data_IF_992444988546
#
_entry.id   IF_992444988546
#
_cell.length_a   1.000
_cell.length_b   1.000
_cell.length_c   1.000
_cell.angle_alpha   90.00
_cell.angle_beta   90.00
_cell.angle_gamma   90.00
#
_symmetry.space_group_name_H-M   'P 1'
#
loop_
_entity.id
_entity.type
_entity.pdbx_description
1 polymer ?
#
# COMPACT_ATOMS: atom_id res chain seq x y z
N UNK A 1 0.72 -53.77 -19.84
CA UNK A 1 1.29 -52.19 -19.41
C UNK A 1 0.78 -51.40 -18.61
N UNK A 2 1.79 -51.37 -17.55
CA UNK A 2 2.75 -51.28 -16.83
C UNK A 2 2.53 -49.39 -17.52
N UNK A 3 2.88 -48.46 -16.67
CA UNK A 3 3.43 -48.24 -16.09
C UNK A 3 2.70 -46.89 -14.83
N UNK A 4 3.32 -47.28 -13.35
CA UNK A 4 3.17 -46.30 -12.48
C UNK A 4 3.48 -44.99 -12.96
N UNK A 5 2.99 -44.01 -11.89
CA UNK A 5 3.69 -42.70 -11.03
C UNK A 5 2.53 -41.97 -9.94
N UNK A 6 2.90 -42.81 -9.05
CA UNK A 6 2.30 -42.00 -8.09
C UNK A 6 2.95 -42.76 -6.90
N UNK A 7 3.64 -41.81 -6.62
CA UNK A 7 4.80 -42.65 -5.70
C UNK A 7 5.96 -41.39 -5.63
N UNK A 8 5.68 -40.34 -5.01
CA UNK A 8 6.36 -39.32 -4.40
C UNK A 8 5.72 -38.09 -3.67
N UNK A 9 5.02 -38.07 -2.82
CA UNK A 9 4.96 -37.15 -2.10
C UNK A 9 4.37 -37.24 -0.81
N UNK A 10 5.49 -38.27 0.19
CA UNK A 10 5.28 -38.70 1.26
C UNK A 10 6.65 -38.08 1.44
N UNK A 11 7.10 -37.50 1.12
CA UNK A 11 9.20 -37.42 2.19
C UNK A 11 8.96 -35.73 2.42
N UNK A 12 8.49 -35.09 3.15
CA UNK A 12 9.32 -34.28 3.80
C UNK A 12 7.84 -33.53 5.10
N UNK A 13 7.59 -34.29 5.74
CA UNK A 13 7.23 -33.30 7.01
C UNK A 13 7.45 -34.04 8.09
N UNK A 14 8.55 -34.09 8.75
CA UNK A 14 8.91 -34.49 9.82
C UNK A 14 8.85 -33.44 10.74
N UNK A 15 7.37 -32.91 11.12
CA UNK A 15 7.19 -31.65 12.54
C UNK A 15 7.17 -32.89 13.12
N UNK A 16 8.77 -32.51 13.93
CA UNK A 16 8.41 -33.06 15.59
C UNK A 16 7.15 -32.29 16.35
N UNK A 17 5.84 -33.01 16.53
CA UNK A 17 5.33 -33.14 17.42
C UNK A 17 5.85 -33.25 18.80
N UNK A 18 6.39 -32.17 19.54
CA UNK A 18 6.13 -32.19 20.97
C UNK A 18 5.49 -31.86 21.35
N UNK A 19 4.45 -33.19 21.62
CA UNK A 19 3.79 -33.19 22.61
C UNK A 19 4.05 -33.06 24.33
N UNK A 20 4.21 -31.73 24.50
CA UNK A 20 4.31 -30.98 26.11
C UNK A 20 2.99 -31.66 27.17
N UNK A 21 3.14 -32.94 27.40
CA UNK A 21 2.41 -33.29 28.91
C UNK A 21 2.80 -32.05 29.53
N UNK A 22 1.35 -31.82 30.16
CA UNK A 22 1.05 -30.63 31.52
C UNK A 22 1.71 -31.88 32.42
N UNK A 23 3.14 -30.90 33.37
CA UNK A 23 3.82 -30.77 34.37
C UNK A 23 4.52 -29.42 34.22
N UNK A 24 4.35 -28.82 35.32
CA UNK A 24 5.33 -27.71 35.81
C UNK A 24 5.58 -27.71 37.16
N UNK A 25 6.93 -27.80 38.18
CA UNK A 25 8.31 -27.17 36.95
C UNK A 25 8.91 -27.76 37.27
N UNK A 26 10.42 -28.05 36.92
CA UNK A 26 11.65 -28.05 37.08
C UNK A 26 12.18 -27.73 36.26
N UNK A 27 13.40 -26.66 37.01
CA UNK A 27 14.17 -25.72 36.34
C UNK A 27 15.42 -27.18 35.77
N UNK A 28 15.07 -27.53 34.53
CA UNK A 28 16.17 -28.09 34.14
C UNK A 28 17.29 -27.10 33.72
N UNK A 29 18.65 -27.65 33.41
CA UNK A 29 19.40 -27.15 33.00
C UNK A 29 19.73 -26.20 31.78
N UNK A 30 19.08 -24.76 31.62
CA UNK A 30 18.96 -23.74 30.65
C UNK A 30 19.48 -24.60 29.31
N UNK A 31 19.08 -24.81 28.30
CA UNK A 31 19.86 -25.25 27.15
C UNK A 31 20.67 -23.80 26.67
N UNK A 32 21.58 -24.31 25.61
CA UNK A 32 23.02 -22.64 25.39
C UNK A 32 22.42 -21.84 24.95
N UNK A 33 21.48 -22.53 24.14
CA UNK A 33 20.47 -21.36 23.14
C UNK A 33 19.59 -20.74 23.86
N UNK A 34 18.75 -20.83 25.20
CA UNK A 34 18.69 -19.85 25.71
C UNK A 34 19.00 -18.72 26.97
N UNK A 35 20.44 -19.76 27.17
CA UNK A 35 21.31 -18.74 27.76
C UNK A 35 21.92 -17.51 26.62
N UNK A 36 21.85 -18.18 25.70
CA UNK A 36 22.40 -16.83 24.59
C UNK A 36 21.83 -16.35 24.53
N UNK A 37 20.25 -16.77 24.37
CA UNK A 37 19.68 -15.53 23.85
C UNK A 37 19.28 -14.79 24.92
N UNK A 38 19.54 -14.98 26.23
CA UNK A 38 19.39 -13.83 27.55
C UNK A 38 21.34 -12.76 27.33
N UNK A 39 21.90 -13.33 26.87
CA UNK A 39 23.39 -13.11 26.90
C UNK A 39 23.18 -11.53 25.90
N UNK A 40 23.05 -11.90 24.43
CA UNK A 40 22.55 -10.95 23.39
C UNK A 40 21.36 -9.82 23.86
N UNK A 41 21.65 -8.64 23.93
CA UNK A 41 20.76 -7.56 23.79
C UNK A 41 19.55 -7.84 22.51
N UNK A 42 18.12 -8.24 22.79
CA UNK A 42 17.07 -7.83 21.70
C UNK A 42 17.02 -6.37 20.81
N UNK A 43 16.70 -6.69 19.59
CA UNK A 43 16.09 -5.93 19.02
C UNK A 43 14.66 -5.24 19.43
N UNK A 44 13.88 -4.19 20.20
CA UNK A 44 13.30 -3.36 20.51
C UNK A 44 12.74 -2.65 19.18
N UNK A 45 13.44 -1.81 18.10
CA UNK A 45 12.48 -1.51 17.30
C UNK A 45 13.23 -1.27 16.25
N UNK A 46 13.28 -1.74 14.78
CA UNK A 46 13.82 -0.84 13.57
C UNK A 46 12.37 0.19 12.85
N UNK A 47 12.99 1.15 12.36
CA UNK A 47 12.09 2.17 11.91
C UNK A 47 12.86 2.91 11.05
N UNK A 48 12.55 3.08 9.77
CA UNK A 48 12.66 3.74 8.28
C UNK A 48 12.26 5.05 8.42
N UNK A 49 13.19 5.69 8.53
CA UNK A 49 12.97 7.27 8.65
C UNK A 49 13.35 8.21 7.77
N UNK A 50 12.24 9.19 7.32
CA UNK A 50 12.53 10.00 5.88
C UNK A 50 13.76 10.94 5.98
N UNK A 51 14.33 11.58 7.18
CA UNK A 51 15.88 12.32 6.90
C UNK A 51 16.99 11.04 6.38
N UNK A 52 16.51 10.25 6.80
CA UNK A 52 17.63 8.72 6.22
C UNK A 52 17.48 8.07 4.95
N UNK A 53 16.39 8.34 4.73
CA UNK A 53 15.73 7.86 3.31
C UNK A 53 15.29 8.96 2.20
N UNK A 54 16.05 9.99 1.98
CA UNK A 54 15.71 10.87 0.90
C UNK A 54 16.84 11.19 0.39
N UNK A 55 16.57 12.24 -0.78
CA UNK A 55 17.74 12.64 -1.65
C UNK A 55 18.03 13.60 -0.96
N UNK A 56 19.39 14.16 -1.47
CA UNK A 56 20.12 15.53 -0.54
C UNK A 56 19.07 16.76 -0.23
N UNK A 57 18.78 17.30 0.89
CA UNK A 57 17.64 18.11 1.08
C UNK A 57 16.43 17.70 1.17
N UNK A 58 16.09 16.56 1.45
CA UNK A 58 14.78 15.65 1.94
C UNK A 58 13.89 16.55 1.15
N UNK A 59 14.16 16.39 -0.29
CA UNK A 59 13.02 17.12 -1.35
C UNK A 59 12.34 15.48 -2.22
N UNK A 60 13.07 14.34 -1.94
CA UNK A 60 11.89 13.59 -3.02
C UNK A 60 12.90 12.08 -1.68
N UNK A 61 11.86 11.17 -1.67
CA UNK A 61 12.14 9.72 -1.51
C UNK A 61 13.11 9.04 -1.83
N UNK A 62 14.05 8.21 -2.15
CA UNK A 62 14.58 6.95 -2.58
C UNK A 62 13.42 6.54 -3.35
N UNK A 63 13.63 5.39 -4.39
CA UNK A 63 12.77 4.77 -4.73
C UNK A 63 12.55 3.38 -3.89
N UNK A 64 13.49 3.14 -3.18
CA UNK A 64 13.51 2.20 -2.32
C UNK A 64 12.31 2.66 -1.15
N UNK A 65 12.70 3.90 -0.27
CA UNK A 65 11.53 4.14 0.57
C UNK A 65 10.43 4.67 0.62
N UNK A 66 10.13 5.33 -0.76
CA UNK A 66 8.79 5.68 -2.06
C UNK A 66 8.17 4.08 -1.90
N UNK A 67 8.60 2.97 -2.03
CA UNK A 67 8.28 1.41 -2.28
C UNK A 67 6.96 1.26 -1.38
N UNK A 68 7.44 1.77 0.07
CA UNK A 68 7.01 1.76 1.57
C UNK A 68 5.82 2.27 1.91
N UNK A 69 5.27 2.88 0.98
CA UNK A 69 4.01 3.67 0.88
C UNK A 69 3.04 3.02 0.52
N UNK A 70 1.68 3.09 0.32
CA UNK A 70 0.48 2.55 -0.27
C UNK A 70 0.43 4.33 -1.34
N UNK A 71 0.38 3.71 -2.52
CA UNK A 71 -0.14 4.39 -3.86
C UNK A 71 -1.19 5.37 -2.88
N UNK A 72 -1.49 6.33 -2.55
CA UNK A 72 -2.68 7.53 -2.41
C UNK A 72 -3.06 7.90 -3.85
N UNK A 73 -4.66 8.30 -3.84
CA UNK A 73 -5.26 9.13 -4.88
C UNK A 73 -6.30 9.60 -4.64
N UNK A 74 -5.84 10.74 -4.73
CA UNK A 74 -4.85 11.83 -5.49
C UNK A 74 -3.42 11.10 -4.84
N UNK A 75 -1.99 11.61 -5.66
CA UNK A 75 -0.99 11.46 -4.93
C UNK A 75 -0.64 12.24 -4.12
N UNK A 76 -0.66 12.08 -2.35
CA UNK A 76 -0.36 13.00 -1.61
C UNK A 76 1.62 13.50 -1.67
N UNK A 77 1.57 15.14 -1.20
CA UNK A 77 3.02 15.38 -1.68
C UNK A 77 3.89 14.91 -0.84
N UNK A 78 5.47 14.95 -0.82
CA UNK A 78 6.35 14.13 -0.24
C UNK A 78 6.73 14.62 1.43
N UNK A 79 6.10 15.92 1.64
CA UNK A 79 5.80 16.60 2.48
C UNK A 79 4.82 16.37 4.51
N UNK A 80 4.09 15.35 3.15
CA UNK A 80 3.14 14.89 3.94
C UNK A 80 3.68 13.92 5.22
N UNK A 81 2.77 13.81 6.31
CA UNK A 81 3.45 12.71 7.73
C UNK A 81 3.26 11.61 7.41
N UNK A 82 2.37 11.37 6.33
CA UNK A 82 2.56 9.74 6.21
C UNK A 82 4.22 9.24 6.00
N UNK A 83 5.05 9.98 5.32
CA UNK A 83 6.14 9.93 4.50
C UNK A 83 7.48 9.58 5.47
N UNK A 84 6.52 10.23 7.18
CA UNK A 84 8.31 10.92 8.14
C UNK A 84 9.00 9.41 8.33
N UNK A 85 7.94 8.47 8.74
CA UNK A 85 8.61 7.33 9.02
C UNK A 85 7.94 5.59 8.97
N UNK A 86 8.28 4.91 8.45
CA UNK A 86 8.01 2.97 8.99
C UNK A 86 8.89 2.52 9.88
N UNK A 87 7.48 1.46 11.02
CA UNK A 87 8.13 1.05 11.91
C UNK A 87 7.64 0.04 11.23
N UNK A 88 8.70 -0.96 11.63
CA UNK A 88 8.95 -2.33 11.30
C UNK A 88 8.22 -3.03 12.46
N UNK A 89 7.65 -4.50 11.94
CA UNK A 89 6.78 -5.35 13.44
C UNK A 89 7.77 -6.44 14.14
N UNK A 90 8.12 -6.59 14.95
CA UNK A 90 8.63 -7.79 15.41
C UNK A 90 7.61 -8.57 15.66
N UNK A 91 7.70 -10.10 15.17
CA UNK A 91 7.40 -11.03 15.56
C UNK A 91 8.18 -11.88 16.37
N UNK A 92 8.13 -12.21 17.58
CA UNK A 92 8.62 -12.86 18.92
C UNK A 92 9.97 -12.26 19.15
N UNK A 93 10.89 -13.44 19.24
CA UNK A 93 12.38 -12.57 19.18
C UNK A 93 13.19 -12.76 18.33
N UNK A 94 13.13 -12.76 17.27
CA UNK A 94 13.74 -12.98 15.99
C UNK A 94 13.41 -12.82 14.74
N UNK A 95 11.94 -12.36 14.72
CA UNK A 95 11.43 -12.04 13.03
C UNK A 95 11.06 -10.82 13.03
N UNK A 96 11.73 -10.01 12.09
CA UNK A 96 11.08 -7.99 11.91
C UNK A 96 10.73 -8.33 10.77
N UNK A 97 8.90 -7.83 10.03
CA UNK A 97 8.65 -7.71 9.42
C UNK A 97 8.59 -5.96 9.09
N UNK A 98 8.47 -6.23 7.57
CA UNK A 98 8.57 -4.89 7.44
C UNK A 98 7.45 -4.95 5.99
N UNK A 99 6.30 -4.14 6.35
CA UNK A 99 5.31 -4.81 5.48
C UNK A 99 5.19 -3.24 4.36
N UNK A 100 5.75 -3.73 3.05
CA UNK A 100 5.80 -3.11 1.77
C UNK A 100 4.11 -3.30 0.96
N UNK A 101 3.52 -2.37 0.67
CA UNK A 101 2.41 -2.21 0.25
C UNK A 101 1.78 -2.81 -1.05
N UNK A 102 0.98 -3.51 -1.07
CA UNK A 102 0.80 -4.35 -2.17
C UNK A 102 0.63 -3.21 -3.14
N UNK A 103 1.66 -4.09 -4.82
CA UNK A 103 1.85 -3.39 -6.00
C UNK A 103 2.67 -3.97 -6.67
N UNK A 104 1.36 -4.58 -7.73
CA UNK A 104 1.96 -5.49 -8.83
C UNK A 104 2.82 -4.96 -10.02
N UNK A 105 3.07 -3.36 -9.54
CA UNK A 105 4.47 -2.89 -10.96
C UNK A 105 5.61 -2.65 -10.33
N UNK A 106 5.83 -3.33 -8.83
CA UNK A 106 6.79 -2.66 -7.81
C UNK A 106 8.23 -3.82 -8.69
N UNK A 107 9.28 -3.49 -9.28
CA UNK A 107 9.82 -3.94 -9.15
C UNK A 107 11.50 -3.31 -9.12
N UNK A 108 11.80 -3.24 -8.08
CA UNK A 108 13.23 -2.68 -7.56
C UNK A 108 14.05 -4.06 -7.98
N UNK A 109 14.74 -4.66 -8.46
CA UNK A 109 15.22 -5.72 -9.08
C UNK A 109 16.72 -6.03 -8.41
N UNK A 110 17.78 -5.19 -8.31
CA UNK A 110 18.87 -4.33 -8.31
C UNK A 110 18.65 -3.95 -6.81
N UNK A 111 19.66 -4.65 -6.25
CA UNK A 111 19.68 -4.49 -4.49
C UNK A 111 20.05 -2.85 -4.18
N UNK A 112 19.39 -2.16 -3.42
CA UNK A 112 19.18 -1.30 -2.71
C UNK A 112 19.36 -0.75 -1.35
N UNK A 113 20.06 0.08 -1.06
CA UNK A 113 20.08 0.67 0.48
C UNK A 113 18.97 1.06 1.33
N UNK A 114 17.99 0.09 2.16
CA UNK A 114 17.60 1.37 3.08
C UNK A 114 18.19 1.41 4.13
N UNK A 115 18.29 2.81 4.36
CA UNK A 115 18.92 3.39 5.83
C UNK A 115 17.89 3.07 7.44
N UNK A 116 17.83 1.84 8.35
CA UNK A 116 17.31 1.87 9.89
C UNK A 116 17.74 1.90 10.66
N UNK A 117 16.85 2.91 11.70
CA UNK A 117 17.16 3.56 12.64
C UNK A 117 16.62 2.09 13.91
N UNK A 118 17.80 1.44 14.29
CA UNK A 118 17.60 0.38 15.50
C UNK A 118 17.99 1.07 16.62
N UNK A 119 16.91 0.29 17.44
CA UNK A 119 17.26 0.64 19.06
C UNK A 119 16.80 -0.79 20.11
N UNK A 120 18.26 -1.01 20.92
CA UNK A 120 18.08 -2.32 21.37
C UNK A 120 17.23 -2.11 22.73
N UNK A 121 16.60 -2.87 23.00
CA UNK A 121 16.09 -3.22 24.36
C UNK A 121 16.84 -3.16 25.61
N UNK A 122 17.84 -2.83 25.55
CA UNK A 122 18.88 -2.66 26.91
C UNK A 122 20.26 -2.40 25.68
N UNK A 123 21.63 -2.09 27.11
CA UNK A 123 23.00 -2.11 26.36
C UNK A 123 23.60 -3.19 26.19
N UNK A 124 24.02 -2.90 25.10
CA UNK A 124 24.99 -3.84 24.41
C UNK A 124 25.98 -4.17 25.12
N UNK A 125 26.69 -5.43 25.40
CA UNK A 125 27.54 -5.75 26.73
C UNK A 125 28.98 -5.60 25.62
N UNK A 126 30.02 -5.46 26.32
CA UNK A 126 31.01 -4.98 25.65
C UNK A 126 32.23 -6.11 24.50
N UNK A 127 31.76 -5.18 23.38
CA UNK A 127 32.73 -6.22 22.30
C UNK A 127 31.64 -6.98 21.29
N UNK A 128 30.07 -6.02 21.61
CA UNK A 128 28.91 -6.60 20.62
C UNK A 128 29.58 -5.81 19.22
N UNK A 129 28.56 -6.32 18.31
CA UNK A 129 29.09 -6.49 16.96
C UNK A 129 27.38 -6.53 16.19
N UNK A 130 27.26 -5.48 15.34
CA UNK A 130 26.26 -5.80 14.47
C UNK A 130 27.20 -5.51 13.05
N UNK A 131 27.07 -7.05 12.29
CA UNK A 131 27.97 -7.09 10.80
C UNK A 131 29.43 -6.57 11.54
N UNK A 132 29.95 -5.49 10.72
CA UNK A 132 31.61 -4.82 11.40
C UNK A 132 31.11 -3.80 12.42
N UNK A 133 30.44 -3.46 12.50
CA UNK A 133 30.09 -1.96 13.26
C UNK A 133 29.87 -2.44 14.84
N UNK A 134 31.13 -2.05 15.46
CA UNK A 134 30.92 -2.03 16.92
C UNK A 134 29.80 -1.33 17.41
N UNK A 135 28.70 -1.82 18.51
CA UNK A 135 27.70 -1.29 18.73
C UNK A 135 28.62 -0.49 20.33
N UNK A 136 28.21 0.53 20.68
CA UNK A 136 28.45 1.49 22.02
C UNK A 136 27.52 0.91 22.86
N UNK A 137 28.29 0.97 24.46
CA UNK A 137 27.40 0.58 25.47
C UNK A 137 26.29 1.43 25.69
N UNK A 138 25.23 1.48 25.27
CA UNK A 138 24.78 2.64 25.00
C UNK A 138 22.94 2.21 24.46
N UNK A 139 21.78 2.10 24.58
CA UNK A 139 20.60 2.09 24.58
C UNK A 139 19.92 3.23 23.19
N UNK A 140 20.78 4.17 23.18
CA UNK A 140 20.65 5.06 22.17
C UNK A 140 20.49 4.33 20.53
N UNK A 141 19.44 5.40 19.90
CA UNK A 141 19.17 4.28 18.42
C UNK A 141 20.14 4.80 17.90
N UNK A 142 20.73 3.70 16.55
CA UNK A 142 22.02 3.80 15.83
C UNK A 142 21.23 2.89 14.60
N UNK A 143 22.32 4.07 13.28
CA UNK A 143 21.52 3.56 11.82
C UNK A 143 22.17 2.72 11.16
N UNK A 144 21.96 1.34 10.65
CA UNK A 144 22.35 0.70 9.90
C UNK A 144 21.39 0.21 8.37
N UNK A 145 22.29 -0.05 7.66
CA UNK A 145 22.25 -0.09 6.33
C UNK A 145 21.49 -1.31 5.84
N UNK A 146 20.48 -1.62 5.20
CA UNK A 146 20.22 -2.38 4.78
C UNK A 146 19.48 -2.42 3.13
N UNK A 147 20.10 -3.99 3.02
CA UNK A 147 20.06 -3.86 1.43
C UNK A 147 19.03 -4.92 1.02
N UNK A 148 18.51 -4.95 -0.06
CA UNK A 148 17.32 -5.43 -0.22
C UNK A 148 17.10 -5.08 -1.70
N UNK A 149 15.73 -6.45 -2.59
CA UNK A 149 15.30 -5.96 -3.68
C UNK A 149 13.89 -5.75 -3.16
N UNK A 150 12.91 -4.96 -3.75
CA UNK A 150 11.82 -5.23 -4.09
C UNK A 150 10.87 -5.31 -5.21
N UNK A 151 10.54 -6.46 -5.31
CA UNK A 151 9.77 -7.07 -6.72
C UNK A 151 8.78 -8.06 -6.31
N UNK A 152 7.93 -7.54 -6.48
CA UNK A 152 6.18 -8.33 -6.36
C UNK A 152 5.88 -9.33 -6.27
N UNK A 153 6.87 -10.65 -7.09
CA UNK A 153 6.38 -11.74 -6.97
C UNK A 153 7.37 -12.23 -5.78
N UNK A 154 7.99 -11.64 -5.40
CA UNK A 154 9.10 -12.13 -4.50
C UNK A 154 8.26 -11.63 -2.76
N UNK A 155 7.42 -10.43 -2.50
CA UNK A 155 7.92 -9.87 -1.66
C UNK A 155 5.86 -10.60 -0.81
N UNK A 156 5.14 -11.78 -1.67
CA UNK A 156 4.52 -12.55 -1.71
C UNK A 156 4.56 -13.67 -0.33
N UNK A 157 3.51 -13.35 0.69
CA UNK A 157 3.85 -13.85 2.02
C UNK A 157 3.95 -15.49 1.49
N UNK A 158 3.52 -16.12 1.00
CA UNK A 158 3.83 -17.51 0.37
C UNK A 158 4.91 -18.29 0.02
N UNK A 159 5.55 -17.43 -0.89
CA UNK A 159 7.16 -17.26 -1.19
C UNK A 159 7.93 -16.72 0.02
N UNK A 160 7.44 -16.61 1.42
CA UNK A 160 8.36 -16.37 2.21
C UNK A 160 9.16 -14.91 2.07
N UNK A 161 8.59 -13.89 1.29
CA UNK A 161 9.31 -12.88 1.61
C UNK A 161 10.53 -12.64 0.64
N UNK A 162 10.83 -11.36 1.04
CA UNK A 162 12.04 -11.00 0.71
C UNK A 162 13.16 -10.93 2.15
N UNK A 163 13.65 -11.35 2.91
CA UNK A 163 14.88 -11.64 3.93
C UNK A 163 16.22 -11.31 3.80
N UNK A 164 16.70 -10.71 4.59
CA UNK A 164 18.21 -10.24 5.28
C UNK A 164 18.29 -10.64 6.38
N UNK A 165 19.18 -11.55 7.03
CA UNK A 165 19.86 -11.50 8.12
C UNK A 165 20.75 -10.78 8.85
N UNK A 166 20.15 -10.21 10.29
CA UNK A 166 21.12 -9.43 10.91
C UNK A 166 21.62 -9.98 12.30
N UNK A 167 23.10 -10.13 11.93
CA UNK A 167 23.03 -10.84 12.96
C UNK A 167 24.10 -10.05 14.80
N UNK A 168 23.54 -9.98 15.63
CA UNK A 168 24.53 -9.57 16.35
C UNK A 168 25.37 -10.66 17.25
N UNK A 169 27.00 -10.04 17.59
CA UNK A 169 27.84 -10.90 17.64
C UNK A 169 28.65 -10.37 18.94
N UNK A 170 29.19 -11.31 19.86
CA UNK A 170 29.74 -10.84 20.66
C UNK A 170 31.16 -11.48 20.10
N UNK A 171 32.56 -10.57 20.35
CA UNK A 171 33.46 -11.32 20.16
C UNK A 171 34.69 -11.22 21.14
N UNK A 172 35.61 -12.06 21.08
CA UNK A 172 36.88 -12.29 22.26
C UNK A 172 37.55 -10.93 21.77
N UNK A 173 38.75 -10.43 22.60
CA UNK A 173 39.80 -9.56 22.19
C UNK A 173 40.73 -9.84 20.58
N UNK A 174 40.65 -11.27 20.18
CA UNK A 174 41.28 -11.94 19.21
C UNK A 174 40.45 -11.84 17.78
N UNK A 175 39.16 -11.33 18.08
CA UNK A 175 37.41 -11.15 17.25
C UNK A 175 37.11 -12.18 16.69
N UNK A 176 37.39 -13.56 17.45
CA UNK A 176 36.48 -14.90 17.61
C UNK A 176 35.37 -14.95 18.24
N UNK A 177 34.53 -14.92 17.40
CA UNK A 177 32.87 -14.62 17.86
C UNK A 177 32.89 -16.16 18.53
N UNK A 178 32.65 -15.35 20.11
CA UNK A 178 31.90 -16.41 21.26
C UNK A 178 30.36 -16.65 21.24
N UNK A 179 29.40 -15.59 20.99
CA UNK A 179 28.00 -15.75 20.71
C UNK A 179 27.14 -15.02 20.01
N UNK A 180 26.11 -15.71 18.86
CA UNK A 180 25.34 -14.36 18.29
C UNK A 180 24.33 -14.56 18.28
N UNK A 181 23.32 -13.90 18.05
CA UNK A 181 21.98 -13.74 17.48
C UNK A 181 21.53 -13.42 16.20
N UNK A 182 20.58 -13.62 15.53
CA UNK A 182 20.21 -13.82 14.43
C UNK A 182 18.86 -13.03 14.52
N UNK A 183 18.42 -12.10 13.46
CA UNK A 183 17.50 -11.34 13.58
C UNK A 183 17.15 -11.68 11.98
N UNK A 184 15.44 -11.97 11.66
CA UNK A 184 15.48 -12.04 10.54
C UNK A 184 14.29 -11.06 10.01
N UNK A 185 15.07 -10.00 9.16
CA UNK A 185 14.46 -8.82 8.68
C UNK A 185 13.73 -9.60 7.42
N UNK A 186 12.10 -9.75 7.35
CA UNK A 186 11.70 -9.72 6.01
C UNK A 186 10.97 -8.78 5.63
N UNK A 187 11.29 -8.39 3.73
CA UNK A 187 9.68 -7.56 3.30
C UNK A 187 9.01 -8.40 2.78
N UNK A 188 7.88 -7.97 3.34
CA UNK A 188 6.65 -8.69 2.75
C UNK A 188 5.33 -7.85 2.41
N UNK A 189 4.45 -8.53 1.51
CA UNK A 189 3.60 -6.89 0.68
C UNK A 189 2.40 -7.32 2.19
N UNK A 190 1.88 -6.48 2.36
CA UNK A 190 0.94 -6.20 3.13
C UNK A 190 -0.82 -7.03 2.15
N UNK A 191 -1.91 -7.05 2.99
CA UNK A 191 -2.90 -7.60 2.21
C UNK A 191 -3.67 -6.62 1.67
N UNK A 192 -3.51 -6.74 -0.16
CA UNK A 192 -4.11 -6.11 -1.11
C UNK A 192 -5.45 -5.66 -0.38
N UNK A 193 -5.83 -4.29 -0.58
CA UNK A 193 -7.15 -3.61 -0.61
C UNK A 193 -7.92 -3.96 -1.80
N UNK A 194 -9.05 -4.59 -1.25
CA UNK A 194 -9.88 -5.46 -2.01
C UNK A 194 -11.17 -3.72 -2.53
N UNK A 195 -11.48 -2.58 -1.61
CA UNK A 195 -12.03 -1.82 -2.00
C UNK A 195 -12.16 -0.70 -3.22
N UNK A 196 -12.79 -0.74 -3.91
CA UNK A 196 -13.34 0.11 -4.48
C UNK A 196 -14.57 0.82 -4.72
N UNK A 197 -15.15 1.48 -3.80
CA UNK A 197 -15.79 1.91 -3.13
C UNK A 197 -15.57 3.66 -3.50
N UNK A 198 -16.36 4.52 -4.32
CA UNK A 198 -16.24 5.99 -3.88
C UNK A 198 -16.94 6.63 -2.84
N UNK A 199 -16.29 6.93 -2.21
CA UNK A 199 -16.83 7.87 -0.96
C UNK A 199 -17.37 9.27 -0.84
N UNK A 200 -16.54 10.07 -2.27
CA UNK A 200 -16.98 11.35 -2.88
C UNK A 200 -17.23 11.59 -4.15
N UNK A 201 -18.02 11.63 -5.00
CA UNK A 201 -17.93 12.61 -6.55
C UNK A 201 -18.19 13.81 -6.08
N UNK A 202 -17.49 14.88 -6.99
CA UNK A 202 -17.88 16.24 -7.20
C UNK A 202 -17.95 16.77 -8.44
N UNK A 203 -18.63 17.17 -9.22
CA UNK A 203 -18.29 17.83 -10.11
C UNK A 203 -17.68 19.69 -10.11
N UNK A 204 -17.32 19.90 -11.23
CA UNK A 204 -17.27 21.43 -11.62
C UNK A 204 -17.61 21.03 -12.85
N UNK A 205 -18.25 22.57 -13.42
CA UNK A 205 -18.26 23.37 -14.75
C UNK A 205 -16.65 23.40 -15.53
N UNK A 206 -16.50 23.12 -16.33
CA UNK A 206 -14.88 23.22 -16.98
C UNK A 206 -15.39 25.03 -17.85
N UNK A 207 -14.47 25.43 -17.07
CA UNK A 207 -14.63 26.84 -18.01
C UNK A 207 -13.62 26.70 -19.16
N UNK A 208 -14.12 27.05 -20.36
CA UNK A 208 -13.35 26.89 -21.89
C UNK A 208 -12.01 26.64 -21.58
N UNK A 209 -10.84 25.68 -21.15
CA UNK A 209 -9.12 26.20 -21.47
C UNK A 209 -8.51 25.49 -20.27
N UNK A 210 -9.06 25.73 -19.00
CA UNK A 210 -8.10 25.19 -17.96
C UNK A 210 -8.43 23.74 -17.17
N UNK A 211 -7.54 22.84 -17.69
CA UNK A 211 -7.24 21.91 -16.96
C UNK A 211 -6.90 21.97 -15.57
N UNK A 212 -7.40 22.37 -14.44
CA UNK A 212 -7.32 22.22 -13.40
C UNK A 212 -7.29 20.87 -12.44
N UNK A 213 -6.10 20.38 -12.18
CA UNK A 213 -5.73 19.42 -11.45
C UNK A 213 -6.15 19.51 -9.95
N UNK A 214 -7.39 18.49 -9.11
CA UNK A 214 -8.25 19.35 -8.24
C UNK A 214 -7.79 19.60 -6.76
N UNK A 215 -8.38 20.32 -6.30
CA UNK A 215 -9.31 20.59 -4.68
C UNK A 215 -9.43 21.64 -4.44
N UNK A 216 -10.62 22.23 -5.55
CA UNK A 216 -11.61 23.72 -4.96
C UNK A 216 -12.21 23.36 -3.43
N UNK A 217 -12.76 24.46 -2.52
CA UNK A 217 -13.79 24.50 -1.68
C UNK A 217 -15.11 23.44 -2.17
N UNK A 218 -16.01 23.04 -1.28
CA UNK A 218 -16.93 21.95 -1.80
C UNK A 218 -18.28 22.80 -1.49
N UNK A 219 -19.06 23.26 -2.69
CA UNK A 219 -20.37 23.65 -2.41
C UNK A 219 -21.65 23.05 -2.39
N UNK A 220 -22.45 22.99 -1.62
CA UNK A 220 -23.56 22.27 -1.46
C UNK A 220 -24.68 22.43 -2.30
N UNK A 221 -24.47 24.10 -2.94
CA UNK A 221 -25.50 24.57 -3.55
C UNK A 221 -25.11 24.59 -5.47
N UNK A 222 -25.83 23.26 -5.86
CA UNK A 222 -25.54 23.82 -7.74
C UNK A 222 -24.48 23.61 -8.34
N UNK A 223 -24.42 24.00 -9.55
CA UNK A 223 -22.85 23.92 -10.63
C UNK A 223 -23.35 25.54 -10.29
N UNK A 224 -22.94 26.62 -9.72
CA UNK A 224 -22.54 27.92 -10.25
C UNK A 224 -21.24 27.57 -11.36
N UNK A 225 -20.90 29.25 -11.94
CA UNK A 225 -19.51 28.94 -12.62
C UNK A 225 -18.38 29.37 -11.63
N UNK A 226 -17.62 28.58 -11.71
CA UNK A 226 -16.53 27.68 -10.70
C UNK A 226 -16.71 27.25 -9.39
N UNK A 227 -17.65 26.85 -9.00
CA UNK A 227 -18.61 26.04 -8.31
C UNK A 227 -18.40 24.56 -8.43
N UNK A 228 -18.60 23.61 -7.28
CA UNK A 228 -18.53 22.23 -7.04
C UNK A 228 -19.97 21.86 -6.72
N UNK A 229 -20.36 20.65 -7.34
CA UNK A 229 -21.64 20.31 -6.98
C UNK A 229 -21.32 18.50 -6.57
N UNK A 230 -21.34 18.08 -5.00
CA UNK A 230 -21.19 17.05 -4.88
C UNK A 230 -22.53 16.09 -5.05
N UNK A 231 -22.52 15.12 -5.82
CA UNK A 231 -23.50 13.78 -6.13
C UNK A 231 -23.15 12.63 -5.27
N UNK A 232 -24.13 12.27 -4.56
CA UNK A 232 -24.45 10.70 -3.98
C UNK A 232 -25.06 9.71 -5.15
N UNK A 233 -24.89 8.85 -5.19
CA UNK A 233 -25.28 7.65 -6.47
C UNK A 233 -26.86 7.57 -5.38
N UNK A 234 -27.40 7.18 -7.19
CA UNK A 234 -29.11 6.72 -7.17
C UNK A 234 -28.63 5.94 -6.51
N UNK A 235 -30.33 5.81 -6.01
CA UNK A 235 -30.63 4.46 -5.21
C UNK A 235 -31.47 3.85 -6.13
N UNK A 236 -31.22 2.19 -5.62
CA UNK A 236 -31.53 1.08 -7.01
C UNK A 236 -30.73 0.87 -8.10
N UNK A 237 -30.31 1.68 -8.75
CA UNK A 237 -29.47 1.74 -9.88
C UNK A 237 -29.02 0.77 -10.27
N UNK A 238 -28.30 -0.26 -9.80
CA UNK A 238 -26.96 -0.79 -9.57
C UNK A 238 -26.07 -0.90 -8.20
N UNK A 239 -25.34 -2.24 -8.19
CA UNK A 239 -24.52 -2.62 -7.14
C UNK A 239 -23.22 -2.44 -7.28
N UNK A 240 -22.96 -2.07 -8.59
CA UNK A 240 -21.29 -1.93 -9.40
C UNK A 240 -20.78 -3.43 -9.67
N UNK A 241 -21.37 -4.67 -9.37
CA UNK A 241 -20.81 -5.56 -10.25
C UNK A 241 -20.14 -6.32 -11.44
N UNK A 242 -21.02 -5.53 -12.56
CA UNK A 242 -20.52 -5.64 -13.98
C UNK A 242 -21.25 -4.41 -14.49
N UNK A 243 -20.85 -4.36 -15.93
CA UNK A 243 -20.80 -3.22 -17.08
C UNK A 243 -22.43 -3.09 -17.37
N UNK A 244 -23.08 -3.78 -16.52
CA UNK A 244 -24.85 -3.62 -17.00
C UNK A 244 -25.41 -3.14 -15.48
N UNK A 245 -24.81 -3.31 -14.56
CA UNK A 245 -25.20 -2.81 -13.47
C UNK A 245 -25.19 -2.12 -12.59
N UNK A 246 -24.42 -0.88 -13.01
CA UNK A 246 -24.02 0.93 -12.76
C UNK A 246 -24.36 1.36 -11.46
N UNK A 247 -23.52 1.49 -10.60
CA UNK A 247 -23.76 2.56 -9.53
C UNK A 247 -23.58 4.13 -10.36
N UNK A 248 -24.75 4.71 -10.17
CA UNK A 248 -25.21 6.08 -11.04
C UNK A 248 -25.13 7.37 -10.26
N UNK A 249 -24.47 8.32 -10.32
CA UNK A 249 -24.56 9.63 -10.45
C UNK A 249 -25.41 10.34 -11.63
N UNK A 250 -26.42 10.64 -10.72
CA UNK A 250 -27.31 11.56 -12.00
C UNK A 250 -27.34 12.83 -11.82
N UNK A 251 -27.23 13.54 -12.67
CA UNK A 251 -27.80 15.13 -12.72
C UNK A 251 -28.96 15.11 -13.59
N UNK A 252 -30.03 16.04 -12.89
CA UNK A 252 -31.20 16.37 -13.50
C UNK A 252 -30.91 17.99 -14.00
N UNK A 253 -30.74 18.56 -14.93
CA UNK A 253 -30.92 19.80 -15.23
C UNK A 253 -31.21 20.71 -14.30
N UNK A 254 -32.46 20.74 -14.44
CA UNK A 254 -33.81 21.34 -13.65
C UNK A 254 -33.27 21.56 -12.26
N UNK A 255 -33.40 20.99 -11.57
CA UNK A 255 -33.06 19.91 -10.41
C UNK A 255 -31.64 20.93 -9.74
N UNK A 256 -30.49 20.52 -10.50
CA UNK A 256 -29.33 20.36 -10.00
C UNK A 256 -28.70 21.52 -10.47
N UNK A 257 -28.75 21.94 -11.66
CA UNK A 257 -27.38 22.68 -12.93
C UNK A 257 -28.43 23.36 -14.01
N UNK A 258 -28.96 24.53 -13.38
CA UNK A 258 -30.28 25.30 -14.04
C UNK A 258 -29.33 26.67 -15.22
N UNK A 259 -28.43 26.54 -14.68
CA UNK A 259 -27.15 27.56 -15.47
C UNK A 259 -26.47 26.54 -16.41
N UNK A 260 -26.53 25.43 -17.01
CA UNK A 260 -25.68 24.93 -18.09
C UNK A 260 -26.38 25.02 -19.02
N UNK A 261 -25.52 25.22 -19.98
CA UNK A 261 -25.35 25.58 -21.43
C UNK A 261 -25.41 24.50 -21.99
N UNK A 262 -25.89 24.33 -22.99
CA UNK A 262 -25.42 23.22 -24.27
C UNK A 262 -23.71 23.31 -24.58
N UNK A 263 -23.25 22.48 -24.83
CA UNK A 263 -21.84 21.85 -24.93
C UNK A 263 -20.96 22.40 -23.62
N UNK A 264 -21.70 22.97 -22.27
CA UNK A 264 -20.77 22.77 -21.28
C UNK A 264 -20.24 21.47 -20.92
N UNK A 265 -18.80 21.47 -20.28
CA UNK A 265 -18.22 19.82 -19.88
C UNK A 265 -18.39 20.30 -18.92
N UNK A 266 -19.36 18.93 -18.21
CA UNK A 266 -18.87 18.52 -16.78
C UNK A 266 -17.82 17.36 -16.38
N UNK A 267 -17.16 17.93 -15.99
CA UNK A 267 -15.58 16.92 -15.10
C UNK A 267 -16.07 16.79 -13.95
N UNK A 268 -15.18 15.20 -13.35
CA UNK A 268 -14.94 14.97 -11.70
C UNK A 268 -13.70 16.16 -11.52
N UNK A 269 -13.87 17.22 -10.52
CA UNK A 269 -13.26 17.24 -9.98
C UNK A 269 -12.52 17.17 -8.07
N UNK A 270 -13.15 16.46 -7.66
CA UNK A 270 -13.15 16.09 -6.69
C UNK A 270 -14.04 14.63 -6.59
N UNK A 271 -12.67 13.79 -6.12
CA UNK A 271 -13.06 12.25 -6.02
C UNK A 271 -12.39 11.55 -5.24
N UNK A 272 -13.05 10.99 -3.91
CA UNK A 272 -12.47 10.19 -2.85
C UNK A 272 -12.06 8.92 -3.63
N UNK A 273 -11.26 8.03 -3.63
CA UNK A 273 -11.01 6.31 -3.94
C UNK A 273 -10.31 6.05 -2.73
N UNK A 274 -10.65 4.95 -2.30
CA UNK A 274 -9.60 3.97 -1.99
C UNK A 274 -8.55 3.69 -1.89
N UNK A 275 -7.53 3.89 -1.01
CA UNK A 275 -5.79 4.21 -1.49
C UNK A 275 -6.04 2.81 -2.35
N UNK A 276 -4.86 3.04 -3.34
CA UNK A 276 -3.96 1.64 -4.33
C UNK A 276 -5.25 1.93 -5.21
N UNK A 277 -6.45 2.48 -5.44
CA UNK A 277 -7.50 2.23 -6.32
C UNK A 277 -7.02 3.49 -7.37
N UNK A 278 -7.81 2.97 -8.72
CA UNK A 278 -7.53 3.62 -9.80
C UNK A 278 -8.21 3.20 -11.03
N UNK A 279 -8.99 4.50 -11.94
CA UNK A 279 -9.71 4.33 -12.44
C UNK A 279 -9.74 3.76 -13.77
N UNK A 280 -10.14 3.24 -14.43
CA UNK A 280 -10.05 2.06 -15.93
C UNK A 280 -11.57 2.88 -16.62
N UNK A 281 -11.37 2.91 -18.16
CA UNK A 281 -12.21 2.75 -18.65
C UNK A 281 -12.71 1.92 -19.89
N UNK A 282 -11.49 0.74 -20.10
CA UNK A 282 -11.71 -0.61 -20.81
C UNK A 282 -12.96 -1.24 -20.18
N UNK A 283 -13.82 -1.39 -21.10
CA UNK A 283 -15.22 -2.44 -20.67
C UNK A 283 -16.07 -1.96 -19.57
N UNK A 284 -15.90 -0.64 -19.08
CA UNK A 284 -16.98 -0.28 -18.34
C UNK A 284 -17.99 -0.01 -18.86
N UNK A 285 -18.64 -0.01 -19.64
CA UNK A 285 -19.69 -0.48 -20.59
C UNK A 285 -19.90 -1.38 -21.71
N UNK A 286 -20.94 -1.87 -21.99
CA UNK A 286 -21.02 -2.89 -23.63
C UNK A 286 -20.62 -2.19 -24.60
N UNK A 287 -21.21 -0.23 -24.73
CA UNK A 287 -21.10 0.15 -25.53
C UNK A 287 -19.25 1.31 -25.66
N UNK A 288 -18.80 1.16 -26.21
CA UNK A 288 -17.44 1.48 -26.41
C UNK A 288 -17.36 2.99 -25.91
N UNK A 289 -17.84 3.99 -26.86
CA UNK A 289 -18.38 5.45 -26.95
C UNK A 289 -18.73 6.07 -25.76
N UNK A 290 -19.21 5.17 -24.87
CA UNK A 290 -19.64 5.16 -23.18
C UNK A 290 -18.30 5.46 -22.37
N UNK A 291 -17.08 4.63 -22.67
CA UNK A 291 -16.69 3.94 -22.04
C UNK A 291 -15.03 5.37 -21.49
N UNK A 292 -15.63 6.26 -20.75
CA UNK A 292 -15.07 7.93 -20.86
C UNK A 292 -14.18 8.49 -19.36
N UNK A 293 -13.03 8.49 -19.45
CA UNK A 293 -12.36 9.13 -18.07
C UNK A 293 -13.06 10.41 -17.70
N UNK A 294 -13.91 10.18 -16.32
CA UNK A 294 -14.76 11.50 -15.78
C UNK A 294 -13.78 12.21 -15.44
N UNK A 295 -12.80 12.32 -14.89
CA UNK A 295 -11.85 13.35 -14.66
C UNK A 295 -11.15 14.16 -16.33
N UNK A 296 -10.78 13.32 -16.82
CA UNK A 296 -9.95 13.78 -17.97
C UNK A 296 -10.61 14.69 -18.81
N UNK A 297 -12.06 13.74 -19.58
CA UNK A 297 -12.66 14.32 -20.56
C UNK A 297 -14.38 14.31 -19.84
N UNK A 298 -15.19 13.66 -19.04
CA UNK A 298 -15.91 13.80 -18.58
C UNK A 298 -17.26 13.65 -19.09
N UNK A 299 -18.46 14.43 -19.18
CA UNK A 299 -19.59 14.55 -20.00
C UNK A 299 -20.02 15.92 -20.44
N UNK A 300 -20.34 16.11 -21.93
CA UNK A 300 -20.49 17.43 -22.72
C UNK A 300 -22.00 17.19 -22.41
N UNK A 301 -22.73 18.46 -22.05
CA UNK A 301 -23.89 18.84 -22.30
C UNK A 301 -24.32 18.54 -23.55
N UNK A 302 -25.36 17.63 -23.69
CA UNK A 302 -25.95 17.98 -25.28
C UNK A 302 -27.03 19.40 -25.65
N UNK A 303 -26.97 19.20 -27.10
CA UNK A 303 -27.55 20.47 -27.88
C UNK A 303 -28.88 20.79 -27.32
N UNK A 304 -29.88 19.02 -27.54
CA UNK A 304 -31.09 19.00 -27.11
C UNK A 304 -31.54 19.38 -25.34
N UNK A 305 -32.72 19.84 -24.89
CA UNK A 305 -32.43 19.60 -23.60
C UNK A 305 -33.20 18.28 -23.25
N UNK A 306 -33.71 17.88 -23.89
CA UNK A 306 -34.56 16.67 -23.97
C UNK A 306 -33.52 14.97 -23.80
N UNK A 307 -32.39 15.51 -24.17
CA UNK A 307 -31.14 14.38 -24.29
C UNK A 307 -31.04 13.84 -23.31
N UNK A 308 -30.51 12.42 -22.65
CA UNK A 308 -29.97 12.03 -21.86
C UNK A 308 -28.19 11.45 -22.37
N UNK A 309 -27.34 12.13 -21.59
CA UNK A 309 -26.07 10.65 -22.13
C UNK A 309 -25.14 10.53 -20.96
N UNK A 310 -24.68 9.64 -21.18
CA UNK A 310 -23.76 8.99 -20.21
C UNK A 310 -22.65 8.54 -20.51
N UNK A 311 -21.55 8.46 -19.40
CA UNK A 311 -20.31 7.88 -19.31
C UNK A 311 -19.99 6.74 -18.07
N UNK A 312 -19.84 6.23 -18.98
CA UNK A 312 -19.02 4.94 -17.46
C UNK A 312 -17.45 4.64 -17.37
N UNK A 313 -17.17 4.38 -15.96
CA UNK A 313 -15.91 4.18 -15.65
C UNK A 313 -15.82 3.39 -14.82
N UNK A 314 -14.78 2.18 -14.52
CA UNK A 314 -15.07 1.16 -13.28
C UNK A 314 -13.80 2.01 -12.29
N UNK A 315 -13.71 1.69 -11.01
CA UNK A 315 -12.63 1.84 -10.27
C UNK A 315 -12.34 0.74 -9.90
N UNK A 316 -11.21 0.17 -10.23
CA UNK A 316 -10.60 -1.12 -9.53
C UNK A 316 -9.44 -0.63 -8.21
N UNK A 317 -9.67 -1.78 -7.72
CA UNK A 317 -8.89 -1.87 -6.23
C UNK A 317 -7.48 -2.07 -6.35
N UNK A 318 -6.45 -1.76 -5.24
CA UNK A 318 -5.54 -1.97 -5.16
C UNK A 318 -4.72 -3.63 -5.43
N UNK A 319 -5.52 -4.26 -5.04
CA UNK A 319 -5.32 -5.79 -5.90
C UNK A 319 -5.52 -6.13 -7.04
N UNK A 320 -6.00 -4.68 -7.88
CA UNK A 320 -5.92 -4.89 -9.68
C UNK A 320 -7.10 -5.95 -10.02
N UNK A 321 -7.92 -6.57 -9.46
CA UNK A 321 -9.03 -7.67 -9.67
C UNK A 321 -10.34 -7.63 -9.26
N UNK A 322 -10.37 -6.81 -8.04
CA UNK A 322 -12.08 -6.47 -7.69
C UNK A 322 -12.14 -5.11 -8.29
N UNK A 323 -13.28 -5.03 -8.33
CA UNK A 323 -13.64 -3.95 -9.57
C UNK A 323 -15.24 -3.32 -9.13
N UNK A 324 -15.05 -2.20 -9.29
CA UNK A 324 -16.87 -1.81 -9.22
C UNK A 324 -16.97 -0.54 -10.90
N UNK A 325 -18.69 -1.09 -10.96
CA UNK A 325 -18.83 -0.34 -12.63
C UNK A 325 -19.45 1.21 -12.00
N UNK A 326 -19.33 2.12 -12.39
CA UNK A 326 -19.74 3.60 -12.49
C UNK A 326 -20.21 4.21 -13.59
N UNK A 327 -21.46 4.92 -13.48
CA UNK A 327 -21.90 5.52 -14.61
C UNK A 327 -22.46 6.93 -14.25
N UNK A 328 -22.02 8.01 -15.02
CA UNK A 328 -22.19 9.41 -14.66
C UNK A 328 -22.90 9.74 -15.84
N UNK A 329 -24.46 10.09 -15.20
CA UNK A 329 -25.54 10.47 -16.44
C UNK A 329 -25.91 12.15 -15.76
N UNK A 330 -26.01 12.94 -17.03
CA UNK A 330 -26.78 14.21 -17.34
C UNK A 330 -28.05 13.77 -18.10
N UNK A 331 -29.02 14.47 -17.33
CA UNK A 331 -30.61 14.64 -18.07
C UNK A 331 -30.90 16.06 -18.22
N UNK A 332 -31.20 15.95 -19.65
CA UNK A 332 -31.72 17.53 -19.80
C UNK A 332 -33.02 18.30 -18.99
N UNK A 333 -34.05 17.44 -18.91
CA UNK A 333 -35.47 17.88 -18.57
C UNK A 333 -35.67 16.23 -17.10
#
# INVERSE_FOLDING_TARGET
MKTNIFKNLLSLLTLGVVIFSCNKPSEGPKTEDEVIQKAIANIKSIVFKKEKNSATGNTSATPAYAALFVKKTPALPYTDDIYKKIDAVIEGDSVIKVLVPFDKTLNINTATTLTATITLNEKPGENVYLGDKKLTDSTAPFDYPISTTLVHANLIESTGGVSQVLEIKRKDKDGNVLIKKSFKVVFIHDTPSKNCSITKFALKKTATGTNNDGNAKISAAGIADGGLLVLTHEQNTGDGSDNTKHIEYKIVKNTHASSLSENDVLKVDAMILPDGATILTTDASATAANNVDPIKTGITVPATSTNTKSICFKVVAQDGETQKFYKFTYQGS
#
